data_IF_429262745572
#
_entry.id   IF_429262745572
#
_cell.length_a   1.000
_cell.length_b   1.000
_cell.length_c   1.000
_cell.angle_alpha   90.00
_cell.angle_beta   90.00
_cell.angle_gamma   90.00
#
_symmetry.space_group_name_H-M   'P 1'
#
loop_
_entity.id
_entity.type
_entity.pdbx_description
1 polymer ?
#
# COMPACT_ATOMS: atom_id res chain seq x y z
N UNK A 1 -17.04 -15.03 6.52
CA UNK A 1 -16.38 -15.62 5.56
C UNK A 1 -14.95 -14.53 5.37
N UNK A 2 -14.13 -14.86 5.46
CA UNK A 2 -12.96 -14.69 5.85
C UNK A 2 -12.38 -13.90 4.35
N UNK A 3 -12.30 -12.56 4.58
CA UNK A 3 -11.53 -11.85 2.97
C UNK A 3 -10.46 -12.09 2.87
N UNK A 4 -10.03 -12.51 1.51
CA UNK A 4 -8.86 -12.75 1.05
C UNK A 4 -7.32 -11.79 1.65
N UNK A 5 -8.19 -10.40 1.68
CA UNK A 5 -6.94 -9.61 2.36
C UNK A 5 -6.43 -10.01 3.74
N UNK A 6 -8.09 -10.58 4.83
CA UNK A 6 -7.56 -10.50 5.58
C UNK A 6 -6.45 -11.87 6.01
N UNK A 7 -6.47 -12.36 5.15
CA UNK A 7 -5.54 -13.63 5.14
C UNK A 7 -4.09 -13.21 4.52
N UNK A 8 -4.33 -12.27 3.50
CA UNK A 8 -3.11 -12.04 3.24
C UNK A 8 -1.99 -11.30 4.30
N UNK A 9 -3.15 -10.26 5.13
CA UNK A 9 -2.28 -9.45 6.19
C UNK A 9 -1.70 -10.29 6.80
N UNK A 10 -2.64 -11.31 7.55
CA UNK A 10 -2.05 -12.12 8.68
C UNK A 10 -1.02 -12.55 8.40
N UNK A 11 -0.48 -13.35 7.05
CA UNK A 11 0.31 -13.67 6.34
C UNK A 11 1.21 -13.22 6.71
N UNK A 12 1.31 -12.02 5.86
CA UNK A 12 2.56 -11.13 6.27
C UNK A 12 2.41 -10.43 7.54
N UNK A 13 1.83 -10.58 8.49
CA UNK A 13 2.16 -10.12 9.92
C UNK A 13 2.80 -11.65 10.89
N UNK A 14 2.60 -12.56 10.33
CA UNK A 14 3.00 -13.28 10.90
C UNK A 14 4.68 -13.71 10.57
N UNK A 15 5.03 -13.31 8.93
CA UNK A 15 6.14 -13.73 8.59
C UNK A 15 6.90 -12.46 8.69
N UNK A 16 6.82 -11.37 9.21
CA UNK A 16 7.62 -10.20 9.84
C UNK A 16 7.83 -10.58 11.22
N UNK A 17 6.97 -10.74 12.02
CA UNK A 17 6.95 -11.16 13.03
C UNK A 17 8.32 -12.05 13.67
N UNK A 18 8.22 -13.39 12.95
CA UNK A 18 9.36 -14.26 12.36
C UNK A 18 10.69 -13.84 12.50
N UNK A 19 10.85 -13.15 11.71
CA UNK A 19 12.26 -12.46 10.63
C UNK A 19 12.59 -11.90 11.97
N UNK A 20 11.84 -10.77 12.66
CA UNK A 20 12.53 -10.36 13.93
C UNK A 20 12.51 -11.19 14.98
N UNK A 21 12.39 -12.72 14.98
CA UNK A 21 12.78 -13.43 16.19
C UNK A 21 11.18 -13.36 17.29
N UNK A 22 10.38 -12.65 17.23
CA UNK A 22 9.65 -12.22 18.11
C UNK A 22 8.45 -13.38 18.42
N UNK A 23 7.76 -14.17 19.55
CA UNK A 23 7.29 -14.67 19.45
C UNK A 23 5.95 -14.03 19.49
N UNK A 24 4.48 -14.84 19.23
CA UNK A 24 3.36 -13.69 19.83
C UNK A 24 3.04 -13.30 21.45
N UNK A 25 3.31 -13.70 22.21
CA UNK A 25 3.38 -13.07 23.88
C UNK A 25 4.33 -11.68 23.58
N UNK A 26 5.32 -11.61 22.92
CA UNK A 26 6.12 -10.28 22.94
C UNK A 26 5.84 -9.49 21.56
N UNK A 27 4.89 -9.61 20.66
CA UNK A 27 4.63 -9.05 19.98
C UNK A 27 2.97 -8.12 20.85
N UNK A 28 2.46 -9.68 21.08
CA UNK A 28 1.37 -8.98 21.90
C UNK A 28 1.57 -7.36 23.30
N UNK A 29 2.63 -8.26 23.90
CA UNK A 29 3.36 -6.79 24.93
C UNK A 29 3.01 -5.76 24.03
N UNK A 30 4.17 -4.94 23.22
CA UNK A 30 4.51 -4.24 22.25
C UNK A 30 3.33 -3.36 21.85
N UNK A 31 2.50 -3.84 21.63
CA UNK A 31 0.72 -3.63 20.91
C UNK A 31 -0.20 -3.77 21.96
N UNK A 32 0.46 -3.84 23.66
CA UNK A 32 -0.77 -3.98 24.56
C UNK A 32 -1.91 -4.80 24.41
N UNK A 33 -1.90 -5.83 23.79
CA UNK A 33 -2.43 -6.98 23.30
C UNK A 33 -2.54 -8.52 23.88
N UNK A 34 -3.47 -9.05 23.94
CA UNK A 34 -2.71 -10.61 24.48
C UNK A 34 -2.66 -11.59 23.06
N UNK A 35 -1.72 -12.51 23.57
CA UNK A 35 -0.83 -13.13 22.42
C UNK A 35 -1.99 -14.09 21.57
N UNK A 36 -3.21 -14.20 22.39
CA UNK A 36 -4.29 -14.96 21.61
C UNK A 36 -4.56 -14.11 20.32
N UNK A 37 -4.85 -12.85 20.56
CA UNK A 37 -5.35 -11.85 19.85
C UNK A 37 -4.16 -11.61 18.46
N UNK A 38 -3.07 -11.50 18.97
CA UNK A 38 -1.92 -11.95 17.57
C UNK A 38 -2.28 -13.25 17.14
N UNK A 39 -2.41 -14.49 17.81
CA UNK A 39 -2.95 -15.17 17.04
C UNK A 39 -4.01 -15.15 15.90
N UNK A 40 -5.28 -14.78 16.56
CA UNK A 40 -6.31 -15.01 15.74
C UNK A 40 -6.11 -13.71 14.48
N UNK A 41 -5.38 -12.82 14.66
CA UNK A 41 -4.82 -11.89 13.60
C UNK A 41 -4.27 -12.40 12.59
N UNK A 42 -3.58 -13.80 12.88
CA UNK A 42 -2.32 -14.27 11.89
C UNK A 42 -2.62 -15.19 11.19
N UNK A 43 -3.84 -15.82 12.02
CA UNK A 43 -4.92 -16.57 11.42
C UNK A 43 -6.26 -16.23 10.63
N UNK A 44 -6.14 -14.91 10.91
CA UNK A 44 -7.28 -13.95 10.18
C UNK A 44 -8.66 -14.30 10.71
N UNK A 45 -8.48 -15.13 11.73
CA UNK A 45 -9.68 -15.40 12.85
C UNK A 45 -10.36 -13.83 12.93
N UNK A 46 -9.54 -13.55 13.56
CA UNK A 46 -10.65 -12.06 13.77
C UNK A 46 -9.97 -10.66 12.85
N UNK A 47 -10.62 -10.32 11.89
CA UNK A 47 -9.78 -8.59 11.25
C UNK A 47 -8.96 -7.88 12.05
N UNK A 48 -7.92 -6.95 11.24
CA UNK A 48 -7.50 -6.16 12.22
C UNK A 48 -8.04 -5.03 11.72
N UNK A 49 -8.17 -3.84 12.56
CA UNK A 49 -9.07 -2.72 12.94
C UNK A 49 -7.56 -1.34 11.97
N UNK A 50 -7.90 -0.43 11.65
CA UNK A 50 -7.04 0.55 10.95
C UNK A 50 -5.82 1.00 12.00
N UNK A 51 -6.38 1.23 13.44
CA UNK A 51 -6.14 1.33 14.49
C UNK A 51 -4.72 0.65 14.91
N UNK A 52 -4.84 -0.82 14.94
CA UNK A 52 -4.25 -2.09 15.31
C UNK A 52 -3.35 -2.07 14.36
N UNK A 53 -3.85 -1.98 12.95
CA UNK A 53 -2.70 -2.08 11.50
C UNK A 53 -1.25 -1.60 12.13
N UNK A 54 -1.48 -0.05 12.65
CA UNK A 54 -0.95 0.94 12.67
C UNK A 54 0.05 0.83 14.12
N UNK A 55 -0.71 0.48 14.70
CA UNK A 55 0.37 0.11 15.70
C UNK A 55 1.04 -1.41 15.67
N UNK A 56 0.69 -2.20 15.14
CA UNK A 56 1.82 -3.45 14.68
C UNK A 56 2.77 -2.66 13.68
N UNK A 57 2.63 -2.06 12.85
CA UNK A 57 3.40 -1.20 11.71
C UNK A 57 4.43 -0.92 12.55
N UNK A 58 4.19 0.08 13.40
CA UNK A 58 5.14 0.49 14.57
C UNK A 58 6.10 -0.37 15.55
N UNK A 59 5.34 -1.66 16.10
CA UNK A 59 6.16 -2.83 16.63
C UNK A 59 6.50 -3.21 15.98
N UNK A 60 6.62 -3.91 14.50
CA UNK A 60 7.64 -4.45 13.39
C UNK A 60 8.97 -3.38 12.48
N UNK A 61 8.68 -2.46 12.66
CA UNK A 61 9.63 -1.74 12.24
C UNK A 61 9.25 -1.65 10.51
N UNK A 62 7.99 -1.62 10.21
CA UNK A 62 7.21 -1.47 8.83
C UNK A 62 6.87 -0.46 8.73
N UNK A 63 6.20 -0.13 7.37
CA UNK A 63 5.55 1.06 6.85
C UNK A 63 4.48 0.61 7.17
N UNK A 64 2.76 1.10 7.12
CA UNK A 64 1.36 0.18 7.15
C UNK A 64 1.63 -0.47 5.63
N UNK A 65 1.88 0.53 4.69
CA UNK A 65 1.98 -0.84 3.33
C UNK A 65 2.47 -1.47 3.18
N UNK A 66 3.23 -2.28 3.96
CA UNK A 66 4.15 -3.85 4.22
C UNK A 66 3.08 -4.67 4.05
N UNK A 67 2.08 -4.36 4.79
CA UNK A 67 0.55 -5.24 5.24
C UNK A 67 -0.19 -5.94 3.65
N UNK A 68 0.19 -4.72 2.64
CA UNK A 68 -0.58 -4.94 1.73
C UNK A 68 -0.01 -5.10 0.61
N UNK A 69 1.52 -4.76 0.46
CA UNK A 69 2.45 -4.90 -0.71
C UNK A 69 2.05 -6.18 -1.25
N UNK A 70 2.41 -6.16 -2.91
CA UNK A 70 2.44 -7.25 -3.20
C UNK A 70 0.49 -8.04 -3.62
N UNK A 71 -0.22 -7.17 -2.54
CA UNK A 71 -1.77 -7.68 -2.95
C UNK A 71 -2.19 -6.44 -4.17
N UNK A 72 -2.77 -7.15 -5.28
CA UNK A 72 -2.84 -6.41 -6.80
C UNK A 72 -2.27 -7.34 -7.91
N UNK A 73 -1.05 -7.72 -7.86
CA UNK A 73 -0.16 -8.44 -8.65
C UNK A 73 -0.82 -9.07 -9.58
N UNK A 74 -2.01 -9.79 -9.22
CA UNK A 74 -2.77 -11.03 -9.75
C UNK A 74 -4.10 -10.05 -10.54
N UNK A 75 -4.07 -9.16 -10.55
CA UNK A 75 -5.27 -8.10 -11.20
C UNK A 75 -5.00 -7.33 -11.91
N UNK A 76 -3.93 -6.62 -11.99
CA UNK A 76 -3.00 -5.52 -13.33
C UNK A 76 -3.11 -6.33 -14.34
N UNK A 77 -4.27 -7.06 -14.93
CA UNK A 77 -3.95 -7.65 -16.54
C UNK A 77 -5.63 -6.66 -17.47
N UNK A 78 -6.43 -6.05 -16.38
CA UNK A 78 -7.19 -5.35 -16.93
C UNK A 78 -7.65 -4.42 -15.92
N UNK A 79 -7.14 -3.12 -16.11
CA UNK A 79 -7.71 -1.52 -16.62
C UNK A 79 -6.60 -0.65 -16.84
N UNK A 80 -7.06 0.06 -18.14
CA UNK A 80 -6.27 1.14 -18.56
C UNK A 80 -5.79 2.25 -17.80
N UNK A 81 -4.53 2.73 -16.78
CA UNK A 81 -3.85 3.53 -15.75
C UNK A 81 -3.40 3.23 -14.81
N UNK A 82 -2.49 1.93 -14.88
CA UNK A 82 -1.60 1.57 -13.30
C UNK A 82 -0.24 2.48 -14.20
N UNK A 83 0.23 3.76 -13.93
CA UNK A 83 1.24 4.06 -14.55
C UNK A 83 2.91 2.95 -13.24
N UNK A 84 3.72 2.15 -14.28
CA UNK A 84 4.98 1.30 -13.93
C UNK A 84 5.11 2.48 -12.57
N UNK A 85 5.42 1.31 -11.72
CA UNK A 85 5.93 1.66 -10.53
C UNK A 85 7.14 2.81 -10.42
N UNK A 86 7.88 2.81 -11.46
CA UNK A 86 9.02 3.14 -11.14
C UNK A 86 9.12 4.76 -11.73
N UNK A 87 7.43 4.71 -12.24
CA UNK A 87 7.55 6.04 -13.03
C UNK A 87 7.41 7.48 -12.12
N UNK A 88 7.67 7.37 -10.99
CA UNK A 88 7.52 8.60 -10.20
C UNK A 88 9.06 8.38 -9.71
N UNK A 89 9.73 7.43 -10.10
CA UNK A 89 11.40 7.72 -9.85
C UNK A 89 12.14 8.20 -10.77
N UNK A 90 11.90 8.38 -12.12
CA UNK A 90 12.10 9.23 -12.72
C UNK A 90 12.28 11.03 -12.83
N UNK A 91 12.72 11.84 -12.93
CA UNK A 91 13.70 12.79 -12.34
C UNK A 91 12.76 13.47 -13.49
N UNK A 92 12.07 13.42 -14.91
CA UNK A 92 11.70 14.46 -15.73
C UNK A 92 10.06 14.00 -15.16
N UNK A 93 9.50 12.99 -14.56
CA UNK A 93 8.03 12.91 -13.99
C UNK A 93 7.81 13.71 -12.83
N UNK A 94 8.70 13.79 -11.96
CA UNK A 94 8.47 14.53 -10.56
C UNK A 94 9.24 16.08 -11.13
N UNK A 95 9.98 16.61 -12.33
CA UNK A 95 9.86 17.78 -12.57
C UNK A 95 8.90 18.28 -13.37
N UNK A 96 8.04 17.14 -14.21
CA UNK A 96 6.07 17.80 -14.57
C UNK A 96 5.39 17.80 -13.42
N UNK A 97 5.68 17.03 -12.58
CA UNK A 97 4.13 16.95 -11.47
C UNK A 97 4.59 18.11 -10.43
N UNK A 98 6.02 18.65 -10.91
CA UNK A 98 5.74 20.17 -9.81
C UNK A 98 5.34 21.07 -10.32
N UNK A 99 5.82 21.16 -11.60
CA UNK A 99 5.56 22.00 -12.37
C UNK A 99 4.05 22.02 -12.84
N UNK A 100 3.36 20.95 -13.13
CA UNK A 100 1.68 21.21 -13.05
C UNK A 100 1.17 21.71 -11.45
N UNK A 101 1.25 21.40 -10.97
CA UNK A 101 1.32 21.67 -9.44
C UNK A 101 1.07 23.48 -9.19
N UNK A 102 2.73 23.89 -9.43
CA UNK A 102 2.23 25.32 -9.77
C UNK A 102 1.16 26.17 -10.59
N UNK A 103 0.87 25.93 -11.33
CA UNK A 103 0.39 26.24 -12.96
C UNK A 103 -1.19 26.57 -11.79
N UNK A 104 -1.75 27.54 -11.94
CA UNK A 104 -3.20 28.40 -11.94
C UNK A 104 -4.15 27.25 -12.63
N UNK A 105 -5.53 26.74 -12.13
CA UNK A 105 -6.56 26.17 -12.78
C UNK A 105 -6.54 26.15 -14.54
N UNK A 106 -6.22 27.52 -14.94
CA UNK A 106 -6.57 27.42 -16.09
C UNK A 106 -5.54 27.43 -17.29
N UNK A 107 -4.38 27.20 -16.84
CA UNK A 107 -3.53 26.90 -17.39
C UNK A 107 -3.00 25.52 -17.08
N UNK A 108 -3.78 24.85 -16.15
CA UNK A 108 -3.37 23.24 -15.89
C UNK A 108 -4.42 22.37 -16.79
N UNK A 109 -5.56 23.39 -16.78
CA UNK A 109 -6.35 22.63 -17.53
C UNK A 109 -6.33 22.55 -19.38
N UNK A 110 -5.40 23.70 -19.65
CA UNK A 110 -5.39 23.68 -20.67
C UNK A 110 -4.19 22.77 -21.17
N UNK A 111 -2.55 22.23 -20.30
CA UNK A 111 -1.79 21.75 -20.47
C UNK A 111 -2.79 20.21 -20.27
N UNK A 112 -3.59 20.29 -19.65
CA UNK A 112 -4.07 18.35 -19.89
C UNK A 112 -4.57 17.94 -20.87
N UNK A 113 -5.13 19.28 -21.76
CA UNK A 113 -5.73 19.19 -22.66
C UNK A 113 -5.16 18.86 -24.17
N UNK A 114 -3.70 19.57 -23.86
CA UNK A 114 -2.39 19.50 -25.23
C UNK A 114 -1.96 18.06 -25.15
N UNK A 115 -1.97 17.49 -23.73
CA UNK A 115 -1.27 16.01 -23.86
C UNK A 115 -2.24 15.26 -23.84
N UNK A 116 -3.43 15.41 -23.49
CA UNK A 116 -4.57 14.37 -24.69
C UNK A 116 -4.46 14.65 -25.73
N UNK A 117 -4.00 15.83 -26.20
CA UNK A 117 -4.31 15.71 -27.99
C UNK A 117 -3.21 15.11 -28.84
N UNK A 118 -1.83 15.16 -27.83
CA UNK A 118 -0.27 14.35 -28.13
C UNK A 118 -0.66 13.29 -28.40
N UNK A 119 -1.62 12.31 -27.39
CA UNK A 119 -1.64 11.15 -27.18
C UNK A 119 -2.93 10.43 -27.89
N UNK A 120 -3.50 11.29 -28.69
CA UNK A 120 -4.42 10.55 -29.88
C UNK A 120 -3.57 10.15 -30.90
N UNK A 121 -3.52 8.82 -31.57
CA UNK A 121 -3.04 8.40 -32.82
C UNK A 121 -3.91 9.04 -33.48
N UNK A 122 -2.08 9.97 -34.42
CA UNK A 122 -2.67 10.49 -35.72
C UNK A 122 -3.63 9.49 -36.67
N UNK A 123 -4.83 9.87 -37.30
CA UNK A 123 -5.41 8.79 -38.66
C UNK A 123 -4.67 8.69 -39.43
#
# INVERSE_FOLDING_TARGET
MTNSIDIYVGRRLRRRRRLLGLTQANLGEQVGIRFQQIQKYECAANRISASRLFDLSEALHVPVQYFYDGLGDKDVANDTSSLPSDVLSQRETMELVRAYYSLEEEPRRRMLDLVKAMNLPSA
#
